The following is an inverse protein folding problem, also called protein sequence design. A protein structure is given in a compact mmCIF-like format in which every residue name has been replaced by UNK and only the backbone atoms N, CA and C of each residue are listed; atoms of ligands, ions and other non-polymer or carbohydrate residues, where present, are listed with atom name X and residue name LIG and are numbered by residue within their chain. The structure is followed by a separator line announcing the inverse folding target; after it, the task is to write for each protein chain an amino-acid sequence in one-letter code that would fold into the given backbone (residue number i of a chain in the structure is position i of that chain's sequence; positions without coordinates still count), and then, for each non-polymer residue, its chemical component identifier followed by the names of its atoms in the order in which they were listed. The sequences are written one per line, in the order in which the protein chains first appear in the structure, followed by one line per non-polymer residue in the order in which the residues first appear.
data_IF_348438530489
#
_entry.id   IF_348438530489
#
_cell.length_a   1.000
_cell.length_b   1.000
_cell.length_c   1.000
_cell.angle_alpha   90.00
_cell.angle_beta   90.00
_cell.angle_gamma   90.00
#
_symmetry.space_group_name_H-M   'P 1'
#
loop_
_entity.id
_entity.type
_entity.pdbx_description
1 polymer ?
#
# COMPACT_ATOMS: atom_id res chain seq x y z
N UNK A 1 27.37 -7.32 16.20
CA UNK A 1 27.31 -7.84 14.50
C UNK A 1 26.01 -8.34 14.96
N UNK A 2 25.75 -9.52 15.14
CA UNK A 2 24.53 -9.94 15.23
C UNK A 2 23.25 -8.60 15.56
N UNK A 3 22.98 -7.87 16.09
CA UNK A 3 22.05 -7.29 16.54
C UNK A 3 21.87 -6.32 15.48
N UNK A 4 23.01 -5.90 14.79
CA UNK A 4 22.88 -4.77 13.61
C UNK A 4 22.18 -5.79 12.51
N UNK A 5 22.90 -6.86 12.11
CA UNK A 5 22.05 -7.22 11.20
C UNK A 5 20.74 -8.30 11.69
N UNK A 6 20.16 -8.02 12.28
CA UNK A 6 19.06 -8.50 12.90
C UNK A 6 17.67 -7.25 12.57
N UNK A 7 18.22 -5.87 12.97
CA UNK A 7 17.73 -4.40 13.14
C UNK A 7 17.69 -4.35 11.78
N UNK A 8 18.30 -4.53 10.46
CA UNK A 8 18.86 -4.44 9.39
C UNK A 8 17.91 -5.46 8.68
N UNK A 9 17.64 -6.45 9.03
CA UNK A 9 16.69 -7.56 8.11
C UNK A 9 15.42 -6.99 8.36
N UNK A 10 15.03 -7.04 9.44
CA UNK A 10 14.24 -6.47 9.83
C UNK A 10 13.42 -5.46 9.09
N UNK A 11 13.73 -4.01 9.36
CA UNK A 11 14.12 -2.77 8.60
C UNK A 11 13.26 -3.29 7.39
N UNK A 12 14.54 -3.73 6.47
CA UNK A 12 14.10 -4.15 4.82
C UNK A 12 12.99 -4.83 4.94
N UNK A 13 12.61 -5.67 5.20
CA UNK A 13 11.63 -6.76 5.24
C UNK A 13 10.11 -5.40 5.49
N UNK A 14 10.26 -4.83 6.41
CA UNK A 14 9.31 -3.77 6.87
C UNK A 14 8.97 -3.09 5.90
N UNK A 15 10.02 -2.40 4.80
CA UNK A 15 10.09 -1.66 3.66
C UNK A 15 9.41 -2.46 2.81
N UNK A 16 10.08 -3.48 1.91
CA UNK A 16 9.35 -4.35 1.01
C UNK A 16 8.12 -4.52 1.71
N UNK A 17 7.64 -5.25 2.47
CA UNK A 17 5.74 -5.10 2.69
C UNK A 17 5.30 -3.82 2.94
N UNK A 18 5.70 -2.42 3.33
CA UNK A 18 5.73 -0.98 3.19
C UNK A 18 5.24 -0.24 1.74
N UNK A 19 6.51 -0.96 0.76
CA UNK A 19 5.95 -0.15 -0.61
C UNK A 19 5.15 -1.26 -1.23
N UNK A 20 5.43 -2.65 -1.25
CA UNK A 20 4.36 -3.67 -1.40
C UNK A 20 2.86 -3.07 -1.24
N UNK A 21 2.99 -2.80 -0.08
CA UNK A 21 1.53 -2.79 0.23
C UNK A 21 0.66 -1.42 -0.55
N UNK A 22 1.75 -0.29 -0.12
CA UNK A 22 1.40 1.07 -1.08
C UNK A 22 0.63 0.95 -2.17
N UNK A 23 1.43 0.47 -2.84
CA UNK A 23 1.35 -0.32 -4.84
C UNK A 23 -0.45 -1.18 -4.68
N UNK A 24 -0.56 -2.33 -3.90
CA UNK A 24 -1.71 -2.83 -3.72
C UNK A 24 -3.08 -2.27 -3.45
N UNK A 25 -2.28 -1.08 -2.37
CA UNK A 25 -3.69 -0.20 -1.68
C UNK A 25 -4.02 0.71 -2.63
N UNK A 26 -3.72 1.45 -3.89
CA UNK A 26 -3.88 2.04 -4.98
C UNK A 26 -4.16 1.61 -6.22
N UNK A 27 -3.60 0.42 -6.28
CA UNK A 27 -4.50 -0.38 -7.32
C UNK A 27 -5.73 -1.62 -7.34
N UNK A 28 -5.97 -1.16 -6.16
CA UNK A 28 -7.14 -2.01 -5.58
C UNK A 28 -8.54 -0.96 -4.97
N UNK A 29 -8.55 0.51 -5.50
CA UNK A 29 -9.13 1.81 -5.06
C UNK A 29 -9.23 2.05 -3.94
N UNK A 30 -8.15 2.27 -2.83
CA UNK A 30 -7.85 2.41 -1.93
C UNK A 30 -8.57 1.51 -0.70
N UNK A 31 -8.46 -0.03 -0.61
CA UNK A 31 -8.91 -0.61 -0.21
C UNK A 31 -8.42 -0.80 1.16
N UNK A 32 -8.58 -0.47 1.98
CA UNK A 32 -8.16 -1.26 3.46
C UNK A 32 -7.24 -2.10 3.77
N UNK A 33 -6.71 -1.79 3.71
CA UNK A 33 -5.33 -3.60 4.17
C UNK A 33 -4.63 -3.14 5.57
N UNK A 34 -4.11 -3.83 6.11
CA UNK A 34 -2.77 -4.31 6.88
C UNK A 34 -1.48 -4.15 5.94
N UNK A 35 -1.20 -3.81 6.67
CA UNK A 35 0.39 -3.37 5.70
C UNK A 35 1.03 -4.51 5.89
N UNK A 36 1.15 -5.49 6.78
CA UNK A 36 2.37 -6.90 6.94
C UNK A 36 1.46 -7.68 6.71
N UNK A 37 -0.16 -8.00 7.19
CA UNK A 37 -0.28 -9.53 6.29
C UNK A 37 -1.41 -9.20 5.03
N UNK A 38 -1.56 -8.27 4.47
CA UNK A 38 -2.76 -7.86 3.40
C UNK A 38 -3.76 -8.08 3.75
N UNK A 39 -4.76 -8.65 4.80
CA UNK A 39 -5.95 -8.89 5.02
C UNK A 39 -6.76 -7.28 5.25
N UNK A 40 -7.81 -7.39 4.61
CA UNK A 40 -8.79 -6.31 4.93
C UNK A 40 -9.32 -6.09 6.21
N UNK A 41 -8.13 -5.01 6.54
CA UNK A 41 -8.28 -3.98 8.00
C UNK A 41 -9.97 -3.17 8.26
N UNK A 42 -10.12 -3.18 9.71
CA UNK A 42 -10.92 -2.29 9.82
C UNK A 42 -10.28 -1.02 9.37
N UNK A 43 -11.61 -0.29 9.60
CA UNK A 43 -10.98 1.23 9.87
C UNK A 43 -10.47 1.69 11.40
N UNK A 44 -10.54 0.86 12.44
CA UNK A 44 -9.82 1.12 13.56
C UNK A 44 -8.16 0.75 13.54
N UNK A 45 -8.62 -0.50 13.12
CA UNK A 45 -6.90 -1.07 12.69
C UNK A 45 -6.46 0.04 11.95
N UNK A 46 -6.78 0.69 10.73
CA UNK A 46 -5.94 1.67 9.49
C UNK A 46 -5.66 2.41 10.40
N UNK A 47 -6.34 3.31 10.93
CA UNK A 47 -5.92 4.39 11.71
C UNK A 47 -4.87 4.04 12.51
N UNK A 48 -4.81 3.32 13.47
CA UNK A 48 -3.83 2.84 14.29
C UNK A 48 -2.52 2.86 13.54
N UNK A 49 -2.55 1.92 12.49
CA UNK A 49 -1.52 1.36 11.31
C UNK A 49 -0.51 3.10 11.15
N UNK A 50 -1.34 4.39 10.66
CA UNK A 50 -1.13 5.40 9.80
C UNK A 50 -0.50 6.41 11.03
N UNK A 51 -0.73 5.58 12.11
CA UNK A 51 0.11 6.62 13.71
C UNK A 51 1.19 5.96 13.65
N UNK A 52 2.27 5.45 13.30
CA UNK A 52 3.58 4.56 13.68
C UNK A 52 4.14 4.82 14.89
N UNK A 53 4.28 6.27 14.66
CA UNK A 53 4.72 7.36 15.60
C UNK A 53 4.38 7.46 17.14
N UNK A 54 3.34 6.79 17.46
CA UNK A 54 2.78 6.65 18.43
C UNK A 54 2.36 5.58 18.85
N UNK A 55 2.18 4.43 17.61
CA UNK A 55 2.08 3.25 17.98
C UNK A 55 2.94 1.94 17.88
N UNK A 56 3.39 0.88 18.57
CA UNK A 56 4.30 0.38 18.26
C UNK A 56 3.86 -0.89 16.83
N UNK A 57 4.25 -0.98 16.29
CA UNK A 57 3.84 -1.76 15.03
C UNK A 57 3.24 -3.60 16.20
N UNK A 58 4.23 -3.98 16.98
CA UNK A 58 3.47 -4.92 18.01
C UNK A 58 2.34 -4.53 18.45
N UNK A 59 1.84 -3.83 19.04
CA UNK A 59 0.47 -3.26 19.62
C UNK A 59 -0.53 -3.61 18.40
N UNK A 60 -0.23 -3.43 17.56
CA UNK A 60 -1.38 -2.70 16.67
C UNK A 60 -1.39 -3.67 15.22
N UNK A 61 -1.22 -5.45 15.84
CA UNK A 61 -0.97 -6.38 14.53
C UNK A 61 -2.44 -7.08 14.64
N UNK A 62 -2.44 -7.22 13.45
CA UNK A 62 -3.82 -7.37 12.55
C UNK A 62 -4.96 -8.29 13.83
N UNK A 63 -3.87 -9.41 14.05
CA UNK A 63 -4.43 -10.28 15.19
C UNK A 63 -4.76 -9.76 16.55
N UNK A 64 -4.37 -8.78 16.99
CA UNK A 64 -4.65 -8.16 18.08
C UNK A 64 -6.02 -7.06 18.23
N UNK A 65 -6.17 -6.23 16.96
CA UNK A 65 -7.45 -5.83 16.31
C UNK A 65 -8.65 -6.47 15.88
N UNK A 66 -8.36 -6.88 14.82
CA UNK A 66 -9.35 -7.58 13.88
C UNK A 66 -9.23 -8.97 14.65
N UNK A 67 -8.31 -9.57 14.87
CA UNK A 67 -8.47 -11.63 15.13
C UNK A 67 -8.79 -11.93 14.15
N UNK A 68 -9.73 -13.50 14.62
CA UNK A 68 -10.32 -13.85 13.66
C UNK A 68 -11.74 -13.56 12.80
N UNK A 69 -11.83 -12.22 12.95
CA UNK A 69 -13.12 -11.84 12.34
C UNK A 69 -13.03 -12.17 11.05
N UNK A 70 -14.00 -11.95 10.53
CA UNK A 70 -14.44 -11.82 8.53
C UNK A 70 -14.50 -10.51 8.73
N UNK A 71 -13.35 -9.87 8.21
CA UNK A 71 -13.63 -7.82 7.95
C UNK A 71 -14.11 -7.92 6.31
N UNK A 72 -15.55 -7.61 6.12
CA UNK A 72 -15.50 -7.78 5.06
C UNK A 72 -15.35 -5.68 4.06
N UNK A 73 -14.96 -5.84 3.03
CA UNK A 73 -14.58 -4.42 2.72
C UNK A 73 -15.46 -3.27 2.30
N UNK A 74 -15.92 -3.11 3.51
CA UNK A 74 -16.98 -1.97 3.37
C UNK A 74 -16.58 -0.43 3.67
N UNK A 75 -15.04 -0.45 3.71
CA UNK A 75 -14.99 0.76 3.91
C UNK A 75 -13.62 1.20 2.64
N UNK A 76 -13.15 2.31 1.87
CA UNK A 76 -11.76 2.98 1.48
C UNK A 76 -11.37 4.04 1.70
N UNK A 77 -9.90 4.51 1.52
CA UNK A 77 -9.32 5.53 1.85
C UNK A 77 -10.29 7.02 1.68
N UNK A 78 -10.73 7.62 2.58
CA UNK A 78 -11.81 8.83 2.88
C UNK A 78 -11.12 9.95 1.40
N UNK A 79 -9.84 9.74 1.08
CA UNK A 79 -8.92 10.12 -0.12
C UNK A 79 -9.85 10.69 -1.15
N UNK A 80 -10.44 9.08 -1.38
CA UNK A 80 -11.24 8.48 -2.45
C UNK A 80 -12.59 9.65 -2.76
N UNK A 81 -13.00 10.32 -1.95
CA UNK A 81 -14.19 10.87 -1.96
C UNK A 81 -13.78 12.35 -1.81
N UNK A 82 -12.70 12.53 -1.32
CA UNK A 82 -12.35 14.18 -0.95
C UNK A 82 -11.18 14.85 -2.21
N UNK A 83 -10.41 14.33 -2.23
CA UNK A 83 -9.60 14.38 -2.70
C UNK A 83 -8.70 14.31 -4.39
N UNK A 84 -9.24 12.75 -4.81
CA UNK A 84 -8.90 12.47 -5.98
C UNK A 84 -10.32 12.18 -6.87
N UNK A 85 -10.46 13.36 -7.64
CA UNK A 85 -11.37 13.09 -9.07
C UNK A 85 -11.26 12.01 -9.70
N UNK A 86 -12.41 11.50 -10.20
CA UNK A 86 -12.47 10.19 -11.08
C UNK A 86 -12.17 9.23 -10.32
N UNK A 87 -12.23 8.58 -8.89
CA UNK A 87 -12.06 7.07 -8.00
C UNK A 87 -10.13 7.16 -7.87
N UNK A 88 -9.96 5.95 -7.30
CA UNK A 88 -8.79 5.75 -6.47
C UNK A 88 -8.54 4.48 -7.39
N UNK A 89 -8.81 4.38 -8.47
CA UNK A 89 -7.99 3.23 -9.44
C UNK A 89 -7.11 4.00 -10.23
N UNK A 90 -5.96 3.48 -10.78
CA UNK A 90 -4.81 4.23 -11.63
C UNK A 90 -5.37 4.38 -13.00
N UNK A 91 -5.61 5.49 -13.37
CA UNK A 91 -5.62 5.90 -14.45
C UNK A 91 -4.84 5.52 -16.08
N UNK A 92 -3.79 5.28 -15.65
CA UNK A 92 -2.93 4.35 -16.55
C UNK A 92 -1.81 3.83 -15.62
N UNK A 93 -1.34 3.05 -16.34
CA UNK A 93 -0.70 1.59 -15.81
C UNK A 93 0.80 1.69 -16.80
N UNK A 94 1.64 2.32 -16.43
CA UNK A 94 3.11 2.65 -17.08
C UNK A 94 4.36 1.39 -16.58
N UNK A 95 4.49 1.09 -17.69
CA UNK A 95 6.32 -0.24 -17.67
C UNK A 95 7.19 0.83 -17.48
N UNK A 96 7.99 0.69 -16.56
CA UNK A 96 9.51 1.40 -16.92
C UNK A 96 10.75 1.31 -17.35
N UNK A 97 10.48 -0.15 -17.46
CA UNK A 97 11.22 -1.26 -18.60
C UNK A 97 11.29 -0.54 -20.33
N UNK A 98 9.31 -0.61 -20.24
CA UNK A 98 9.23 -0.25 -21.75
C UNK A 98 9.35 1.15 -22.11
N UNK A 99 9.14 2.21 -21.03
CA UNK A 99 9.77 3.22 -21.10
C UNK A 99 11.10 3.59 -21.41
N UNK A 100 11.81 2.86 -20.96
CA UNK A 100 13.15 2.93 -20.98
C UNK A 100 14.01 2.35 -22.36
N UNK A 101 13.15 1.42 -22.92
CA UNK A 101 13.50 0.79 -24.42
C UNK A 101 13.19 1.91 -25.56
N UNK A 102 14.46 1.81 -26.32
CA UNK A 102 14.32 2.64 -27.58
C UNK A 102 13.38 2.41 -28.52
N UNK A 103 12.67 1.33 -28.41
CA UNK A 103 11.57 1.07 -29.49
C UNK A 103 9.89 1.37 -29.34
N UNK A 104 9.76 0.73 -27.92
CA UNK A 104 8.75 0.85 -26.97
C UNK A 104 8.55 1.76 -26.48
N UNK A 105 9.39 2.21 -26.09
CA UNK A 105 9.19 3.94 -24.94
C UNK A 105 8.70 4.92 -25.89
N UNK A 106 8.68 5.28 -27.22
CA UNK A 106 7.72 6.29 -27.66
C UNK A 106 5.96 6.07 -27.13
N UNK A 107 5.88 4.54 -27.42
CA UNK A 107 4.32 4.15 -26.96
C UNK A 107 4.41 4.64 -25.60
N UNK A 108 5.00 4.19 -24.62
CA UNK A 108 4.68 4.18 -23.17
C UNK A 108 5.16 6.01 -22.78
N UNK A 109 5.67 6.31 -23.74
CA UNK A 109 5.35 7.81 -23.03
C UNK A 109 4.08 8.70 -23.91
N UNK A 110 3.57 8.15 -24.58
CA UNK A 110 2.60 8.67 -25.98
C UNK A 110 1.30 8.32 -24.39
N UNK A 111 1.49 7.13 -23.68
CA UNK A 111 0.37 6.58 -22.97
C UNK A 111 0.17 7.59 -21.33
N UNK A 112 1.49 8.21 -21.16
CA UNK A 112 1.43 9.59 -19.71
C UNK A 112 0.97 10.57 -20.95
N UNK A 113 1.20 10.61 -22.18
CA UNK A 113 0.63 12.15 -22.49
C UNK A 113 -0.77 12.17 -22.67
N UNK A 114 -1.33 11.35 -22.59
CA UNK A 114 -2.98 10.76 -22.87
C UNK A 114 -3.93 10.70 -21.19
N UNK A 115 -2.88 11.11 -20.26
CA UNK A 115 -3.55 11.14 -18.99
C UNK A 115 -4.15 11.84 -18.92
#
# INVERSE_FOLDING_TARGET
MEDFLAWRDERVMDEVHLYGWFIDYWMETGLLRDIFTHKIATQEHWNLLMMPTVYPKSSVTYEKICGDQVVTPTMYDPHRINDVSGGCEPVAVISAEKLADYNEGPDETRKIAQV
#
